data_IF_765480149219
#
_entry.id   IF_765480149219
#
_cell.length_a   1.000
_cell.length_b   1.000
_cell.length_c   1.000
_cell.angle_alpha   90.00
_cell.angle_beta   90.00
_cell.angle_gamma   90.00
#
_symmetry.space_group_name_H-M   'P 1'
#
loop_
_entity.id
_entity.type
_entity.pdbx_description
1 polymer ?
#
# COMPACT_ATOMS: atom_id res chain seq x y z
N UNK A 1 34.20 -26.55 11.82
CA UNK A 1 33.75 -27.43 10.95
C UNK A 1 32.17 -27.15 10.89
N UNK A 2 31.73 -26.34 9.88
CA UNK A 2 30.00 -26.66 9.46
C UNK A 2 29.85 -27.62 9.28
N UNK A 3 28.01 -27.61 9.49
CA UNK A 3 27.48 -29.03 9.44
C UNK A 3 27.69 -29.60 8.14
N UNK A 4 27.66 -28.68 7.02
CA UNK A 4 27.58 -28.92 5.76
C UNK A 4 29.24 -29.26 5.12
N UNK A 5 30.55 -29.01 5.65
CA UNK A 5 31.60 -29.67 5.83
C UNK A 5 31.59 -30.97 6.27
N UNK A 6 31.15 -30.83 7.10
CA UNK A 6 30.92 -32.58 8.23
C UNK A 6 30.51 -33.84 7.16
N UNK A 7 29.11 -33.29 6.83
CA UNK A 7 28.36 -34.06 5.50
C UNK A 7 28.77 -34.36 4.65
N UNK A 8 29.89 -33.20 4.02
CA UNK A 8 30.26 -33.57 2.66
C UNK A 8 31.76 -34.38 2.75
N UNK A 9 32.55 -33.98 4.09
CA UNK A 9 33.95 -34.68 4.05
C UNK A 9 34.15 -35.78 5.01
N UNK A 10 32.69 -36.10 5.60
CA UNK A 10 32.98 -37.07 6.50
C UNK A 10 31.75 -38.16 6.39
N UNK A 11 30.52 -37.85 6.94
CA UNK A 11 29.58 -38.56 7.23
C UNK A 11 28.98 -39.28 5.38
N UNK A 12 29.14 -38.63 4.57
CA UNK A 12 28.55 -39.37 3.35
C UNK A 12 29.73 -40.10 2.75
N UNK A 13 30.67 -40.17 2.64
CA UNK A 13 32.19 -40.59 2.05
C UNK A 13 31.89 -42.03 3.44
N UNK A 14 31.86 -41.84 4.93
CA UNK A 14 31.67 -43.44 5.42
C UNK A 14 30.43 -43.76 5.66
N UNK A 15 29.39 -43.06 5.14
CA UNK A 15 28.25 -44.04 5.02
C UNK A 15 28.31 -44.51 3.85
N UNK A 16 28.90 -44.20 2.64
CA UNK A 16 29.07 -44.83 1.34
C UNK A 16 30.05 -45.91 1.26
N UNK A 17 31.17 -46.20 2.38
CA UNK A 17 31.95 -46.74 2.39
C UNK A 17 31.14 -48.21 3.13
N UNK A 18 30.95 -47.95 4.53
CA UNK A 18 29.75 -48.82 5.00
C UNK A 18 28.52 -49.56 3.87
N UNK A 19 28.13 -48.45 3.00
CA UNK A 19 27.60 -49.40 2.13
C UNK A 19 28.59 -50.40 1.13
N UNK A 20 29.75 -49.91 0.98
CA UNK A 20 30.75 -51.06 0.05
C UNK A 20 30.88 -52.34 1.11
N UNK A 21 31.17 -51.71 2.07
CA UNK A 21 31.94 -53.15 3.21
C UNK A 21 29.99 -53.65 3.59
N UNK A 22 29.24 -53.48 3.58
CA UNK A 22 27.71 -54.11 3.50
C UNK A 22 27.91 -55.28 2.29
N UNK A 23 28.01 -54.78 0.96
CA UNK A 23 28.31 -55.65 0.32
C UNK A 23 28.99 -56.78 -0.26
N UNK A 24 30.15 -56.90 0.25
CA UNK A 24 31.33 -57.74 0.49
C UNK A 24 30.99 -58.43 1.73
N UNK A 25 30.36 -58.06 2.98
CA UNK A 25 29.91 -59.02 3.81
C UNK A 25 28.48 -59.60 3.77
N UNK A 26 27.44 -58.95 2.82
CA UNK A 26 26.76 -60.32 2.53
C UNK A 26 26.93 -61.43 1.31
N UNK A 27 27.97 -60.90 0.79
CA UNK A 27 28.35 -62.14 0.18
C UNK A 27 28.81 -63.44 0.74
N UNK A 28 29.46 -62.96 1.75
CA UNK A 28 30.41 -63.71 2.70
C UNK A 28 29.03 -64.26 3.61
N UNK A 29 27.73 -63.90 3.52
CA UNK A 29 26.70 -64.33 4.61
C UNK A 29 26.17 -65.57 3.77
N UNK A 30 25.97 -64.58 2.64
CA UNK A 30 25.32 -66.08 1.47
C UNK A 30 26.23 -67.23 1.06
N UNK A 31 27.67 -67.34 1.43
CA UNK A 31 28.66 -68.27 1.10
C UNK A 31 28.76 -69.32 2.45
N UNK A 32 28.43 -68.30 3.67
CA UNK A 32 28.30 -69.46 4.76
C UNK A 32 26.72 -70.08 4.98
N UNK A 33 26.04 -68.99 4.72
CA UNK A 33 24.40 -69.62 4.90
C UNK A 33 24.53 -71.07 3.63
N UNK A 34 24.49 -71.07 2.66
CA UNK A 34 25.12 -72.34 1.53
C UNK A 34 25.65 -73.56 2.44
N UNK A 35 27.14 -72.72 2.85
CA UNK A 35 28.16 -74.55 2.86
C UNK A 35 27.37 -74.99 5.05
N UNK A 36 26.80 -73.71 5.44
CA UNK A 36 26.62 -73.98 6.95
C UNK A 36 25.35 -74.93 6.45
N UNK A 37 24.50 -74.74 5.13
CA UNK A 37 22.80 -76.05 5.12
C UNK A 37 23.37 -77.19 4.39
N UNK A 38 24.18 -77.16 3.63
CA UNK A 38 24.97 -78.22 3.01
C UNK A 38 25.88 -78.99 4.23
N UNK A 39 26.59 -78.77 4.56
CA UNK A 39 26.99 -79.30 6.01
C UNK A 39 26.34 -79.54 7.56
N UNK A 40 24.98 -79.17 7.57
CA UNK A 40 24.88 -79.52 8.63
C UNK A 40 23.73 -80.47 8.51
N UNK A 41 24.13 -81.13 9.51
CA UNK A 41 23.02 -82.81 10.08
C UNK A 41 21.62 -82.42 10.68
N UNK A 42 21.41 -81.16 10.92
CA UNK A 42 20.14 -80.68 11.27
C UNK A 42 19.71 -79.64 10.37
N UNK A 43 18.88 -79.81 9.02
CA UNK A 43 18.61 -79.09 7.81
C UNK A 43 17.44 -77.65 8.47
N UNK A 44 16.58 -78.29 9.62
CA UNK A 44 15.54 -77.17 9.77
C UNK A 44 16.19 -76.39 10.75
N UNK A 45 17.32 -76.29 11.38
CA UNK A 45 18.04 -75.54 12.53
C UNK A 45 19.04 -74.44 11.30
N UNK A 46 19.69 -75.40 10.25
CA UNK A 46 20.41 -74.46 9.07
C UNK A 46 19.28 -73.63 8.53
N UNK A 47 18.07 -73.66 8.09
CA UNK A 47 17.45 -73.40 7.08
C UNK A 47 16.99 -72.10 8.50
N UNK A 48 16.74 -72.29 9.85
CA UNK A 48 15.97 -70.84 10.83
C UNK A 48 17.35 -69.93 10.90
N UNK A 49 18.33 -70.41 11.12
CA UNK A 49 19.81 -69.70 11.01
C UNK A 49 19.88 -68.94 9.79
N UNK A 50 19.59 -69.11 8.49
CA UNK A 50 19.74 -68.19 7.37
C UNK A 50 18.29 -67.48 6.91
N UNK A 51 17.54 -67.24 7.54
CA UNK A 51 16.02 -66.69 7.62
C UNK A 51 16.73 -65.45 8.61
N UNK A 52 17.22 -65.97 9.26
CA UNK A 52 17.41 -64.74 11.07
C UNK A 52 18.65 -64.15 9.79
N UNK A 53 19.80 -64.63 9.88
CA UNK A 53 20.68 -63.74 9.05
C UNK A 53 19.92 -63.35 7.45
N UNK A 54 19.19 -63.58 7.03
CA UNK A 54 18.48 -62.95 5.64
C UNK A 54 17.63 -61.73 6.28
N UNK A 55 17.12 -61.72 7.24
CA UNK A 55 16.06 -60.47 8.33
C UNK A 55 17.20 -59.61 8.82
N UNK A 56 18.14 -59.67 9.47
CA UNK A 56 19.04 -58.46 10.03
C UNK A 56 19.53 -58.27 8.82
N UNK A 57 20.31 -58.71 7.52
CA UNK A 57 20.75 -58.47 6.03
C UNK A 57 19.75 -57.30 5.99
N UNK A 58 18.47 -57.68 5.31
CA UNK A 58 17.52 -57.16 5.06
C UNK A 58 17.63 -55.45 5.93
N UNK A 59 17.40 -55.35 7.09
CA UNK A 59 16.99 -54.48 8.10
C UNK A 59 18.44 -53.52 8.19
N UNK A 60 19.61 -54.22 8.04
CA UNK A 60 20.99 -53.51 8.30
C UNK A 60 20.82 -52.88 7.15
N UNK A 61 21.06 -53.39 6.12
CA UNK A 61 21.17 -52.40 4.41
C UNK A 61 20.17 -51.49 4.37
N UNK A 62 18.67 -51.91 4.71
CA UNK A 62 17.88 -50.76 4.96
C UNK A 62 18.11 -49.35 5.37
N UNK A 63 18.29 -49.43 6.65
CA UNK A 63 19.18 -48.61 7.39
C UNK A 63 20.08 -47.90 7.04
N UNK A 64 21.16 -48.79 6.46
CA UNK A 64 21.94 -47.98 6.41
C UNK A 64 22.05 -46.90 5.01
N UNK A 65 21.23 -47.81 3.39
CA UNK A 65 20.49 -46.79 2.52
C UNK A 65 19.26 -45.62 3.18
N UNK A 66 19.16 -46.12 3.93
CA UNK A 66 17.95 -44.45 4.56
C UNK A 66 18.94 -43.50 5.38
N UNK A 67 19.85 -43.47 6.23
CA UNK A 67 20.54 -43.32 6.85
C UNK A 67 21.37 -42.34 5.91
N UNK A 68 22.10 -42.99 4.97
CA UNK A 68 23.12 -42.09 3.72
C UNK A 68 21.58 -41.39 2.99
N UNK A 69 20.77 -41.77 2.77
CA UNK A 69 19.83 -40.93 2.08
C UNK A 69 19.17 -39.75 2.86
N UNK A 70 18.98 -39.71 4.02
CA UNK A 70 19.07 -38.42 4.82
C UNK A 70 19.81 -37.83 4.86
N UNK A 71 21.48 -38.31 5.12
CA UNK A 71 22.33 -37.43 5.12
C UNK A 71 22.94 -36.44 3.91
N UNK A 72 22.64 -37.23 2.56
CA UNK A 72 22.40 -36.64 1.51
C UNK A 72 21.60 -35.56 0.98
N UNK A 73 20.29 -36.00 1.30
CA UNK A 73 19.10 -34.77 1.14
C UNK A 73 19.48 -33.34 2.13
N UNK A 74 20.16 -33.37 3.30
CA UNK A 74 20.40 -32.39 4.39
C UNK A 74 21.25 -31.61 3.62
N UNK A 75 22.53 -32.37 3.19
CA UNK A 75 23.39 -31.94 2.23
C UNK A 75 22.65 -30.71 1.20
N UNK A 76 21.97 -31.50 0.44
CA UNK A 76 21.37 -30.32 -0.73
C UNK A 76 20.44 -29.15 -0.19
N UNK A 77 19.85 -29.65 1.04
CA UNK A 77 19.34 -28.71 1.84
C UNK A 77 19.57 -27.35 2.42
N UNK A 78 20.88 -27.44 2.74
CA UNK A 78 22.09 -26.52 3.33
C UNK A 78 22.62 -25.78 2.32
N UNK A 79 23.06 -26.77 0.90
CA UNK A 79 23.71 -26.32 -0.12
C UNK A 79 22.46 -24.92 -0.89
N UNK A 80 21.29 -25.52 -0.90
CA UNK A 80 20.06 -24.87 -1.51
C UNK A 80 19.87 -23.17 -0.34
N UNK A 81 20.17 -23.49 0.60
CA UNK A 81 19.67 -22.45 1.54
C UNK A 81 21.11 -21.42 1.45
N UNK A 82 22.57 -22.13 1.20
CA UNK A 82 23.62 -21.15 0.91
C UNK A 82 23.40 -20.04 0.00
N UNK A 83 22.72 -20.67 -1.36
CA UNK A 83 22.61 -20.35 -2.67
C UNK A 83 21.94 -19.02 -2.70
N UNK A 84 20.52 -19.28 -1.86
CA UNK A 84 19.16 -18.20 -1.67
C UNK A 84 19.53 -17.15 -0.92
N UNK A 85 20.99 -17.56 0.12
CA UNK A 85 21.49 -16.30 0.54
C UNK A 85 22.25 -15.51 -0.22
N UNK A 86 23.38 -16.32 -1.05
CA UNK A 86 24.18 -15.59 -1.89
C UNK A 86 23.40 -15.06 -3.43
N UNK A 87 22.30 -15.73 -3.91
CA UNK A 87 21.01 -15.02 -4.63
C UNK A 87 20.55 -13.35 -3.89
N UNK A 88 20.23 -13.64 -2.69
CA UNK A 88 19.71 -12.61 -1.96
C UNK A 88 21.42 -11.30 -1.98
N UNK A 89 22.19 -11.82 -1.68
CA UNK A 89 23.27 -10.99 -1.35
C UNK A 89 23.61 -9.96 -2.95
N UNK A 90 23.64 -10.91 -3.89
CA UNK A 90 23.38 -10.31 -5.24
C UNK A 90 22.59 -9.62 -5.51
N UNK A 91 21.54 -9.30 -5.21
CA UNK A 91 20.13 -8.90 -5.77
C UNK A 91 20.46 -7.44 -5.24
N UNK A 92 20.61 -7.21 -3.34
CA UNK A 92 21.12 -6.09 -2.70
C UNK A 92 22.20 -5.40 -3.54
N UNK A 93 23.40 -5.98 -3.98
CA UNK A 93 24.24 -5.46 -5.22
C UNK A 93 24.21 -4.67 -5.88
N UNK A 94 23.15 -5.91 -7.13
CA UNK A 94 22.07 -5.31 -8.32
C UNK A 94 21.47 -3.87 -7.99
N UNK A 95 20.64 -4.13 -7.02
CA UNK A 95 19.79 -2.57 -6.71
C UNK A 95 20.90 -1.46 -5.96
N UNK A 96 21.61 -1.72 -5.35
CA UNK A 96 22.51 -0.92 -5.03
C UNK A 96 23.59 0.03 -6.62
N UNK A 97 23.96 -0.96 -7.66
CA UNK A 97 24.54 -0.42 -8.57
C UNK A 97 22.97 0.37 -9.25
N UNK A 98 22.05 -0.10 -9.49
CA UNK A 98 20.95 0.51 -10.36
C UNK A 98 20.58 1.95 -9.49
N UNK A 99 20.42 1.84 -8.33
CA UNK A 99 20.52 3.28 -7.65
C UNK A 99 21.40 4.20 -7.86
N UNK A 100 22.81 3.22 -7.83
CA UNK A 100 24.01 4.78 -8.21
C UNK A 100 24.29 4.83 -9.32
N UNK A 101 23.59 4.46 -10.61
CA UNK A 101 23.47 4.85 -12.38
C UNK A 101 22.50 5.84 -11.89
N UNK A 102 20.86 5.67 -11.27
CA UNK A 102 20.18 6.98 -11.48
C UNK A 102 20.74 7.98 -10.61
N UNK A 103 21.50 7.70 -9.49
CA UNK A 103 22.16 9.12 -9.15
C UNK A 103 23.13 9.83 -9.95
N UNK A 104 24.15 9.29 -10.56
CA UNK A 104 24.81 9.42 -11.55
C UNK A 104 24.36 10.03 -12.39
N UNK A 105 23.51 9.45 -13.07
CA UNK A 105 22.42 10.36 -14.36
C UNK A 105 21.80 11.52 -13.75
N UNK A 106 20.82 11.22 -12.62
CA UNK A 106 20.70 12.53 -11.85
C UNK A 106 21.44 13.95 -11.42
N UNK A 107 22.56 13.47 -11.36
CA UNK A 107 23.59 14.55 -11.25
C UNK A 107 24.04 15.19 -12.15
N UNK A 108 24.35 14.61 -13.41
CA UNK A 108 24.75 14.84 -14.61
C UNK A 108 23.57 15.79 -15.23
N UNK A 109 22.26 15.35 -15.19
CA UNK A 109 21.16 15.92 -15.35
C UNK A 109 21.12 17.66 -14.59
N UNK A 110 20.84 17.52 -13.25
CA UNK A 110 21.10 18.54 -12.20
C UNK A 110 21.68 19.20 -12.26
N UNK A 111 23.36 19.52 -12.84
CA UNK A 111 24.40 20.38 -13.60
C UNK A 111 24.08 21.42 -14.10
N UNK A 112 22.87 20.63 -14.98
CA UNK A 112 22.06 21.60 -16.31
C UNK A 112 20.65 21.57 -15.67
N UNK A 113 20.53 22.04 -15.31
CA UNK A 113 19.25 22.48 -14.39
C UNK A 113 19.21 23.91 -13.58
N UNK A 114 18.46 24.88 -13.43
CA UNK A 114 18.17 25.93 -12.91
C UNK A 114 16.79 25.96 -11.82
N UNK A 115 16.76 26.11 -10.46
CA UNK A 115 15.53 26.26 -9.65
C UNK A 115 14.32 27.08 -10.85
N UNK A 116 13.41 26.89 -10.95
CA UNK A 116 12.04 27.66 -11.67
C UNK A 116 11.00 27.46 -10.58
N UNK A 117 11.20 28.29 -9.86
CA UNK A 117 9.78 28.72 -8.98
C UNK A 117 8.35 29.02 -9.88
N UNK A 118 7.49 28.84 -9.48
CA UNK A 118 5.98 28.63 -9.76
C UNK A 118 5.35 29.72 -8.63
N UNK A 119 5.06 30.67 -8.96
CA UNK A 119 4.52 31.34 -8.25
C UNK A 119 3.02 30.65 -8.28
N UNK A 120 2.41 30.00 -6.69
CA UNK A 120 1.22 29.75 -6.50
C UNK A 120 0.17 30.87 -6.69
N UNK A 121 -0.08 31.25 -7.93
CA UNK A 121 -1.38 32.07 -7.45
C UNK A 121 -2.92 31.39 -7.71
N UNK A 122 -3.77 32.11 -7.01
CA UNK A 122 -5.26 31.90 -7.38
C UNK A 122 -5.74 32.75 -8.81
N UNK A 123 -6.37 32.00 -9.88
CA UNK A 123 -6.66 32.33 -11.57
C UNK A 123 -7.47 33.64 -11.13
N UNK A 124 -8.19 33.65 -10.04
CA UNK A 124 -9.09 34.96 -9.91
C UNK A 124 -8.79 34.61 -8.13
N UNK A 125 -8.09 36.66 -7.97
CA UNK A 125 -8.16 37.04 -7.02
C UNK A 125 -9.19 38.14 -6.60
N UNK A 126 -10.36 37.61 -6.13
CA UNK A 126 -11.66 39.06 -5.91
C UNK A 126 -10.55 40.21 -5.43
N UNK A 127 -11.05 41.56 -5.49
CA UNK A 127 -10.65 42.56 -4.62
C UNK A 127 -11.33 42.07 -3.21
N UNK A 128 -10.09 43.25 -2.33
CA UNK A 128 -10.45 42.41 -1.34
C UNK A 128 -11.86 43.29 -0.17
N UNK A 129 -12.08 44.47 -1.13
CA UNK A 129 -13.41 44.91 -0.62
C UNK A 129 -14.39 44.93 -1.96
N UNK A 130 -15.05 44.08 -2.29
CA UNK A 130 -16.58 43.63 -3.40
C UNK A 130 -17.28 45.13 -2.93
N UNK A 131 -17.28 46.14 -4.38
CA UNK A 131 -18.11 46.97 -4.02
C UNK A 131 -19.50 46.82 -3.33
N UNK A 132 -19.94 48.09 -2.80
CA UNK A 132 -21.45 48.34 -2.07
C UNK A 132 -22.33 48.13 -3.02
N UNK A 133 -23.30 47.04 -3.09
CA UNK A 133 -24.39 47.17 -4.11
C UNK A 133 -25.42 48.02 -3.82
N UNK A 134 -25.68 49.66 -4.50
CA UNK A 134 -26.27 50.41 -3.33
C UNK A 134 -28.07 49.93 -4.55
N UNK A 135 -29.16 49.76 -3.50
CA UNK A 135 -30.26 49.60 -3.84
C UNK A 135 -30.50 50.61 -5.24
N UNK A 136 -31.35 50.02 -6.30
CA UNK A 136 -31.97 50.90 -7.27
C UNK A 136 -33.22 51.76 -6.46
N UNK A 137 -33.90 52.88 -6.37
CA UNK A 137 -34.83 54.28 -6.28
C UNK A 137 -35.08 55.24 -7.17
N UNK A 138 -35.92 55.14 -7.57
CA UNK A 138 -36.51 56.16 -8.53
C UNK A 138 -36.60 57.33 -8.25
N UNK A 139 -35.73 57.96 -8.82
CA UNK A 139 -35.61 59.66 -8.89
C UNK A 139 -36.00 60.70 -10.07
N UNK A 140 -37.19 61.37 -9.57
CA UNK A 140 -37.42 62.09 -10.85
C UNK A 140 -36.14 63.06 -11.36
N UNK A 141 -36.66 63.26 -12.68
CA UNK A 141 -35.92 63.93 -13.66
C UNK A 141 -35.83 65.47 -12.85
N UNK A 142 -34.21 65.76 -12.96
CA UNK A 142 -33.59 67.05 -12.04
C UNK A 142 -32.73 67.89 -12.97
N UNK A 143 -33.37 68.39 -13.68
CA UNK A 143 -32.66 69.51 -15.03
C UNK A 143 -31.40 70.53 -14.42
N UNK A 144 -31.08 70.44 -13.04
CA UNK A 144 -30.50 71.49 -12.23
C UNK A 144 -28.88 70.60 -11.54
N UNK A 145 -29.22 69.87 -11.72
CA UNK A 145 -27.69 68.69 -11.31
C UNK A 145 -26.13 69.04 -11.98
N UNK A 146 -26.25 69.88 -12.62
CA UNK A 146 -25.36 70.06 -13.48
C UNK A 146 -24.75 71.53 -13.38
N UNK A 147 -25.57 72.22 -12.63
CA UNK A 147 -25.55 73.70 -13.25
C UNK A 147 -24.62 74.20 -12.29
N UNK A 148 -24.10 73.27 -11.55
CA UNK A 148 -22.85 73.97 -10.11
C UNK A 148 -21.40 73.23 -11.15
N UNK A 149 -21.75 72.98 -12.14
CA UNK A 149 -20.25 72.30 -13.32
C UNK A 149 -20.41 72.77 -14.64
N UNK A 150 -18.76 74.18 -14.85
CA UNK A 150 -18.61 75.13 -15.33
C UNK A 150 -19.62 76.28 -14.95
N UNK A 151 -20.49 76.69 -16.63
CA UNK A 151 -20.93 78.08 -16.23
C UNK A 151 -22.74 77.89 -16.51
N UNK A 152 -23.02 77.07 -15.41
CA UNK A 152 -24.69 76.95 -15.59
C UNK A 152 -25.53 77.71 -15.47
N UNK A 153 -26.69 77.75 -15.96
CA UNK A 153 -28.08 78.92 -16.07
C UNK A 153 -29.08 78.61 -15.30
N UNK A 154 -29.16 78.99 -13.42
CA UNK A 154 -30.04 78.63 -12.79
C UNK A 154 -31.30 79.44 -13.27
N UNK A 155 -32.36 78.15 -13.53
CA UNK A 155 -33.88 78.90 -14.03
C UNK A 155 -34.56 79.04 -12.18
N UNK A 156 -34.03 80.44 -12.39
CA UNK A 156 -35.05 81.17 -11.15
C UNK A 156 -36.48 81.43 -11.14
N UNK A 157 -37.14 80.22 -10.29
CA UNK A 157 -38.64 80.27 -10.35
C UNK A 157 -39.01 81.84 -10.34
N UNK A 158 -39.43 82.79 -11.28
CA UNK A 158 -40.12 83.63 -11.43
C UNK A 158 -41.15 83.74 -11.33
N UNK A 159 -41.83 84.31 -10.22
CA UNK A 159 -43.26 85.13 -10.00
C UNK A 159 -44.18 85.26 -11.19
N UNK A 160 -45.64 84.05 -10.78
CA UNK A 160 -46.59 84.90 -11.26
C UNK A 160 -47.76 83.91 -11.77
N UNK A 161 -48.95 83.35 -10.89
CA UNK A 161 -50.13 83.15 -11.33
C UNK A 161 -51.14 82.48 -10.48
N UNK A 162 -51.80 83.28 -9.59
CA UNK A 162 -53.22 82.97 -8.72
C UNK A 162 -53.42 81.45 -8.82
N UNK A 163 -54.05 81.02 -6.92
CA UNK A 163 -54.20 80.12 -6.17
C UNK A 163 -55.96 79.80 -6.31
N UNK A 164 -55.84 78.60 -6.17
CA UNK A 164 -57.48 77.77 -5.65
C UNK A 164 -57.42 76.00 -4.81
N UNK A 165 -57.97 76.46 -3.86
CA UNK A 165 -58.21 74.91 -3.50
C UNK A 165 -57.50 74.21 -2.48
N UNK A 166 -56.78 74.22 -1.40
CA UNK A 166 -57.93 73.59 -0.42
C UNK A 166 -57.28 72.23 0.16
N UNK A 167 -56.83 71.96 1.04
CA UNK A 167 -57.06 71.32 2.55
C UNK A 167 -57.81 69.55 2.24
N UNK A 168 -56.78 68.79 2.82
CA UNK A 168 -56.44 68.09 3.84
C UNK A 168 -56.86 66.66 4.38
N UNK A 169 -55.96 66.37 5.44
CA UNK A 169 -56.16 64.99 6.19
C UNK A 169 -54.86 64.32 5.57
N UNK A 170 -54.14 63.98 6.36
CA UNK A 170 -53.66 63.73 7.82
C UNK A 170 -54.33 62.34 8.02
N UNK A 171 -53.67 61.29 8.35
CA UNK A 171 -53.00 60.59 9.65
C UNK A 171 -51.96 59.96 10.00
N UNK A 172 -51.98 60.83 11.17
CA UNK A 172 -50.55 60.03 12.17
C UNK A 172 -51.43 58.74 12.97
N UNK A 173 -50.61 57.65 13.01
CA UNK A 173 -50.88 57.07 14.02
C UNK A 173 -49.58 55.79 14.37
N UNK A 174 -48.94 55.61 15.50
CA UNK A 174 -47.50 55.28 15.46
C UNK A 174 -47.53 54.04 16.36
N UNK A 175 -46.24 53.18 16.50
CA UNK A 175 -45.69 52.80 17.43
C UNK A 175 -46.50 51.27 18.46
N UNK A 176 -45.14 50.57 18.86
CA UNK A 176 -45.31 49.39 19.52
C UNK A 176 -45.68 48.11 19.66
N UNK A 177 -45.03 46.93 18.75
CA UNK A 177 -44.24 46.15 19.91
C UNK A 177 -44.88 45.02 20.36
N UNK A 178 -43.55 44.04 20.94
CA UNK A 178 -43.54 43.20 21.42
C UNK A 178 -44.31 41.28 20.89
N UNK A 179 -43.16 40.93 20.60
CA UNK A 179 -42.29 39.76 21.48
C UNK A 179 -43.96 38.73 21.16
N UNK A 180 -43.21 37.30 20.73
CA UNK A 180 -43.73 36.23 21.06
C UNK A 180 -44.88 35.52 20.80
N UNK A 181 -44.91 34.26 19.89
CA UNK A 181 -45.79 33.27 20.29
C UNK A 181 -44.38 32.17 19.51
N UNK A 182 -43.55 31.32 20.48
CA UNK A 182 -43.04 30.45 20.23
C UNK A 182 -43.32 29.18 19.62
N UNK A 183 -42.58 27.93 19.03
CA UNK A 183 -42.99 26.49 19.13
C UNK A 183 -43.51 26.14 18.04
N UNK A 184 -42.61 25.15 16.99
CA UNK A 184 -42.69 23.71 17.13
C UNK A 184 -41.77 23.83 16.02
N UNK A 185 -40.90 23.04 15.64
CA UNK A 185 -40.52 21.67 16.44
C UNK A 185 -40.70 20.89 16.03
N UNK A 186 -40.27 20.65 14.78
CA UNK A 186 -39.60 19.03 13.90
C UNK A 186 -38.94 18.96 13.46
N UNK A 187 -37.66 17.77 13.23
CA UNK A 187 -36.77 17.36 13.09
C UNK A 187 -36.13 17.21 11.68
N UNK A 188 -35.28 17.12 11.24
CA UNK A 188 -34.19 16.73 10.05
C UNK A 188 -34.07 15.21 9.69
N UNK A 189 -34.94 14.89 8.75
CA UNK A 189 -35.42 13.54 8.26
C UNK A 189 -36.54 13.28 7.14
N UNK A 190 -36.57 13.90 5.95
CA UNK A 190 -37.31 13.45 5.19
C UNK A 190 -36.70 14.09 3.75
N UNK A 191 -35.65 13.33 3.30
CA UNK A 191 -34.95 13.78 1.94
C UNK A 191 -34.31 13.03 1.60
N UNK A 192 -34.00 11.64 1.75
CA UNK A 192 -33.59 10.21 1.06
C UNK A 192 -35.26 9.59 1.06
N UNK A 193 -35.51 9.85 -0.17
CA UNK A 193 -36.63 8.88 -0.42
C UNK A 193 -36.77 9.04 -2.12
N UNK A 194 -35.65 9.43 -2.80
CA UNK A 194 -35.62 9.33 -4.00
C UNK A 194 -34.36 8.46 -4.30
N UNK A 195 -34.48 6.98 -4.37
CA UNK A 195 -33.56 6.11 -4.13
C UNK A 195 -33.07 5.69 -5.52
N UNK A 196 -32.43 5.87 -6.07
CA UNK A 196 -31.91 5.44 -7.21
C UNK A 196 -30.30 4.92 -6.89
N UNK A 197 -30.31 3.81 -6.88
CA UNK A 197 -28.73 2.77 -6.49
C UNK A 197 -27.82 2.55 -7.65
N UNK A 198 -26.68 2.29 -6.92
CA UNK A 198 -25.76 2.47 -7.61
C UNK A 198 -25.32 1.21 -7.97
N UNK A 199 -23.82 1.18 -9.27
CA UNK A 199 -22.96 0.08 -9.47
C UNK A 199 -21.75 0.85 -9.44
N UNK A 200 -20.79 0.68 -8.54
CA UNK A 200 -19.36 -0.47 -8.22
C UNK A 200 -18.19 -0.10 -9.20
N UNK A 201 -17.35 0.70 -8.72
CA UNK A 201 -15.85 0.60 -8.97
C UNK A 201 -15.18 0.33 -10.23
N UNK A 202 -13.77 0.26 -10.24
CA UNK A 202 -12.75 1.20 -9.42
C UNK A 202 -11.72 1.61 -10.57
N UNK A 203 -10.90 2.00 -10.02
CA UNK A 203 -9.18 1.95 -10.33
C UNK A 203 -8.76 3.68 -9.71
N UNK A 204 -7.83 3.67 -8.95
CA UNK A 204 -6.23 3.73 -8.67
C UNK A 204 -5.71 3.71 -7.12
N UNK A 205 -5.48 2.75 -6.68
CA UNK A 205 -4.99 3.04 -5.44
C UNK A 205 -3.37 3.07 -5.82
N UNK A 206 -2.36 4.16 -5.30
CA UNK A 206 -1.66 4.45 -4.84
C UNK A 206 -0.85 5.84 -4.85
N UNK A 207 -0.30 6.15 -3.88
CA UNK A 207 0.38 5.75 -2.43
C UNK A 207 0.28 6.66 -1.53
N UNK A 208 -0.38 7.30 -0.62
CA UNK A 208 0.21 8.23 0.55
C UNK A 208 -0.14 7.48 2.02
N UNK A 209 0.59 6.22 2.76
CA UNK A 209 0.69 6.07 3.60
C UNK A 209 1.51 5.36 4.00
N UNK A 210 2.73 5.88 4.62
CA UNK A 210 3.24 5.60 6.07
C UNK A 210 3.80 7.16 6.52
N UNK A 211 3.14 7.65 7.30
CA UNK A 211 3.73 6.86 9.07
C UNK A 211 5.20 7.38 9.64
N UNK A 212 5.35 8.82 9.95
CA UNK A 212 6.51 9.17 10.87
C UNK A 212 4.95 9.56 12.19
N UNK A 213 5.77 8.58 13.47
CA UNK A 213 5.80 9.07 14.84
C UNK A 213 7.37 8.49 15.24
N UNK A 214 7.17 9.46 15.99
CA UNK A 214 8.49 10.37 16.79
C UNK A 214 9.65 10.16 17.66
N UNK A 215 10.69 10.59 17.76
CA UNK A 215 11.32 10.94 19.07
C UNK A 215 11.25 11.46 19.99
#
# INVERSE_FOLDING_TARGET
>A
MSELEQLQQRDIPAGRQVLRDHHCNLHRVADYCESNYLQASDKRKALEETMALSTQSLASVTYQVSSLATAFLRLLDLQAAELRKVEADVGCVAQRVDMHKEKVSRREIGSLTVSKRFPSYQKIMPPPSPPCLEPYYRKPLNFNVLDDIGHGIKVSPGRGGRPAGARGLGWAFPVLDVLTIALMGLNPSLMEKWGLSVPRSPLWASSYWCLVVPA
#
